data_IF_782955077738
#
_entry.id   IF_782955077738
#
_cell.length_a   1.000
_cell.length_b   1.000
_cell.length_c   1.000
_cell.angle_alpha   90.00
_cell.angle_beta   90.00
_cell.angle_gamma   90.00
#
_symmetry.space_group_name_H-M   'P 1'
#
loop_
_entity.id
_entity.type
_entity.pdbx_description
1 polymer ?
#
# COMPACT_ATOMS: atom_id res chain seq x y z
N UNK A 1 -7.21 14.69 0.91
CA UNK A 1 -6.85 13.03 0.45
C UNK A 1 -7.63 13.28 -1.11
N UNK A 2 -7.01 13.05 -2.12
CA UNK A 2 -7.84 13.11 -3.14
C UNK A 2 -7.70 11.92 -4.42
N UNK A 3 -6.60 11.11 -4.04
CA UNK A 3 -5.67 9.72 -4.82
C UNK A 3 -5.90 8.85 -3.79
N UNK A 4 -6.71 7.87 -3.71
CA UNK A 4 -6.75 6.48 -2.42
C UNK A 4 -7.17 4.93 -4.00
N UNK A 5 -6.03 4.37 -3.32
CA UNK A 5 -5.97 2.93 -3.91
C UNK A 5 -5.81 2.32 -3.02
N UNK A 6 -6.43 1.02 -2.61
CA UNK A 6 -6.29 -0.34 -1.85
C UNK A 6 -6.30 -1.74 -2.82
N UNK A 7 -5.01 -2.09 -2.07
CA UNK A 7 -4.90 -3.40 -2.66
C UNK A 7 -5.33 -5.08 -1.53
N UNK A 8 -5.71 -6.01 -2.07
CA UNK A 8 -5.53 -7.22 -0.56
C UNK A 8 -5.03 -8.45 -1.86
N UNK A 9 -4.12 -8.90 -0.46
CA UNK A 9 -3.44 -9.87 -1.04
C UNK A 9 -3.06 -11.12 0.03
N UNK A 10 -2.12 -12.05 -0.63
CA UNK A 10 -1.95 -13.03 0.24
C UNK A 10 0.16 -12.89 0.43
N UNK A 11 0.73 -12.42 1.46
CA UNK A 11 1.97 -12.07 1.94
C UNK A 11 2.11 -13.65 2.35
N UNK A 12 1.79 -14.36 2.30
CA UNK A 12 2.18 -15.85 2.43
C UNK A 12 1.60 -16.99 2.19
N UNK A 13 1.93 -17.84 1.49
CA UNK A 13 1.50 -19.17 0.82
C UNK A 13 0.24 -20.09 1.91
N UNK A 14 0.91 -19.96 2.83
CA UNK A 14 0.41 -21.22 3.83
C UNK A 14 -1.13 -20.37 4.67
N UNK A 15 -1.41 -19.10 4.25
CA UNK A 15 -2.32 -18.82 4.77
C UNK A 15 -3.37 -18.59 3.73
N UNK A 16 -4.44 -19.29 3.96
CA UNK A 16 -5.65 -19.59 3.23
C UNK A 16 -6.49 -17.93 2.93
N UNK A 17 -6.22 -17.17 3.49
CA UNK A 17 -6.85 -15.69 3.05
C UNK A 17 -6.40 -14.20 2.78
N UNK A 18 -6.72 -13.92 1.89
CA UNK A 18 -5.65 -12.55 1.55
C UNK A 18 -6.27 -11.49 2.48
N UNK A 19 -5.55 -11.80 3.65
CA UNK A 19 -5.82 -10.69 4.84
C UNK A 19 -4.87 -9.29 4.87
N UNK A 20 -3.70 -9.65 3.99
CA UNK A 20 -2.89 -8.58 3.82
C UNK A 20 -3.17 -7.77 2.87
N UNK A 21 -3.15 -6.12 3.35
CA UNK A 21 -3.37 -5.21 2.32
C UNK A 21 -2.40 -4.00 2.55
N UNK A 22 -2.70 -3.43 1.12
CA UNK A 22 -1.71 -2.15 0.87
C UNK A 22 -2.87 -0.99 0.85
N UNK A 23 -2.29 0.38 1.05
CA UNK A 23 -3.27 1.57 0.70
C UNK A 23 -2.62 2.37 0.69
N UNK A 24 -2.01 2.70 -0.67
CA UNK A 24 -2.39 4.24 -1.08
C UNK A 24 -3.02 5.61 -1.13
N UNK A 25 -2.79 6.56 -0.30
CA UNK A 25 -3.26 7.37 0.27
C UNK A 25 -2.71 8.94 0.01
N UNK A 26 -3.34 9.78 -1.24
CA UNK A 26 -2.07 11.07 -1.57
C UNK A 26 -3.30 12.10 -1.67
N UNK A 27 -2.45 13.16 -1.43
CA UNK A 27 -3.35 14.23 -2.49
C UNK A 27 -2.79 14.79 -3.96
N UNK A 28 -3.32 15.96 -4.45
CA UNK A 28 -3.09 16.32 -5.91
C UNK A 28 -2.02 16.36 -6.32
N UNK A 29 -1.23 16.30 -5.69
CA UNK A 29 0.48 16.94 -5.82
C UNK A 29 1.12 15.10 -5.61
N UNK A 30 0.46 14.25 -5.38
CA UNK A 30 0.96 13.05 -4.86
C UNK A 30 1.61 12.54 -3.94
N UNK A 31 1.79 13.49 -2.56
CA UNK A 31 2.18 13.49 -1.53
C UNK A 31 1.13 12.85 -0.54
N UNK A 32 1.79 12.05 0.37
CA UNK A 32 0.57 11.42 1.48
C UNK A 32 1.45 9.99 1.98
N UNK A 33 0.61 8.67 2.15
CA UNK A 33 1.19 7.60 2.99
C UNK A 33 0.41 6.73 2.22
N UNK A 34 1.60 5.06 2.25
CA UNK A 34 1.16 4.03 2.14
C UNK A 34 1.27 3.78 2.91
N UNK A 35 0.26 2.74 3.64
CA UNK A 35 -0.21 1.90 4.74
C UNK A 35 -0.29 0.49 4.10
N UNK A 36 0.64 -0.41 5.20
CA UNK A 36 0.50 -1.85 4.71
C UNK A 36 0.46 -2.87 5.70
N UNK A 37 -0.36 -3.85 5.88
CA UNK A 37 -0.76 -4.70 6.69
C UNK A 37 -0.26 -6.31 6.36
N UNK A 38 0.80 -6.46 6.83
CA UNK A 38 1.27 -7.89 6.63
C UNK A 38 0.38 -8.59 7.51
N UNK A 39 -0.26 -9.99 7.29
CA UNK A 39 -1.44 -10.79 8.27
C UNK A 39 0.23 -11.93 8.35
N UNK A 40 -0.08 -12.39 9.27
CA UNK A 40 0.76 -13.57 9.63
C UNK A 40 0.12 -15.04 10.06
N UNK A 41 0.61 -15.78 10.49
CA UNK A 41 -0.36 -16.84 11.36
C UNK A 41 -0.42 -16.57 12.58
N UNK A 42 0.62 -15.90 13.02
CA UNK A 42 0.29 -15.87 14.89
C UNK A 42 0.18 -14.43 14.94
N UNK A 43 0.69 -13.52 14.25
CA UNK A 43 0.75 -12.22 14.50
C UNK A 43 0.40 -11.27 12.80
N UNK A 44 -0.07 -9.74 13.19
CA UNK A 44 0.24 -9.44 11.83
C UNK A 44 1.43 -8.24 12.17
N UNK A 45 1.66 -7.39 11.08
CA UNK A 45 2.46 -6.09 11.23
C UNK A 45 1.77 -4.92 10.57
N UNK A 46 1.33 -3.92 11.22
CA UNK A 46 1.13 -2.39 10.07
C UNK A 46 2.34 -1.82 10.67
N UNK A 47 2.44 -0.94 9.37
CA UNK A 47 3.32 0.16 9.33
C UNK A 47 2.61 1.31 7.95
N UNK A 48 3.36 2.28 8.19
CA UNK A 48 3.46 3.29 7.02
C UNK A 48 4.44 4.11 6.31
N UNK A 49 4.52 3.92 5.14
CA UNK A 49 5.66 4.82 4.64
C UNK A 49 5.06 5.95 3.89
N UNK A 50 5.54 7.33 4.30
CA UNK A 50 5.80 8.83 3.79
C UNK A 50 5.71 7.84 1.70
N UNK A 51 5.04 9.02 1.27
CA UNK A 51 5.14 9.19 -0.05
C UNK A 51 5.46 10.86 -0.50
N UNK A 52 6.48 11.17 -0.75
CA UNK A 52 6.77 12.68 -1.45
C UNK A 52 6.89 12.50 -3.16
N UNK A 53 6.13 13.14 -3.79
CA UNK A 53 5.81 13.60 -5.03
C UNK A 53 5.72 12.34 -5.66
N UNK A 54 5.20 11.28 -5.46
CA UNK A 54 4.63 9.97 -5.74
C UNK A 54 6.09 9.13 -5.56
N UNK A 55 6.90 9.76 -5.16
CA UNK A 55 7.88 8.59 -4.97
C UNK A 55 8.15 8.14 -3.27
N UNK A 56 8.35 7.08 -2.72
CA UNK A 56 8.59 6.45 -1.59
C UNK A 56 10.37 6.89 -1.07
N UNK A 57 10.74 7.15 0.47
CA UNK A 57 12.07 7.25 0.86
C UNK A 57 12.72 5.85 0.96
N UNK A 58 11.46 4.75 1.54
CA UNK A 58 11.71 3.04 1.35
C UNK A 58 11.67 2.75 0.55
N UNK A 59 12.32 1.03 0.41
CA UNK A 59 12.04 -0.20 -0.81
C UNK A 59 10.40 0.11 -0.17
N UNK A 60 9.94 -0.04 -1.77
CA UNK A 60 8.54 -1.01 -1.84
C UNK A 60 8.11 -2.25 -2.26
N UNK A 61 7.62 -3.43 -1.67
CA UNK A 61 7.33 -4.48 -2.38
C UNK A 61 6.44 -4.26 -3.80
N UNK A 62 6.64 -5.36 -4.08
CA UNK A 62 5.96 -5.28 -5.58
C UNK A 62 4.07 -4.96 -5.36
N UNK A 63 3.66 -5.16 -4.12
CA UNK A 63 1.96 -5.02 -3.95
C UNK A 63 2.24 -3.36 -3.61
N UNK A 64 3.00 -2.99 -2.77
CA UNK A 64 3.06 -1.75 -2.50
C UNK A 64 3.07 -0.54 -3.61
N UNK A 65 4.24 -1.33 -5.07
CA UNK A 65 4.79 -0.23 -5.83
C UNK A 65 3.25 -0.03 -6.65
N UNK A 66 2.55 -1.11 -6.73
CA UNK A 66 1.23 -1.23 -7.88
C UNK A 66 0.04 -0.31 -6.81
N UNK A 67 -0.17 -0.48 -5.68
CA UNK A 67 -0.98 -0.13 -5.28
C UNK A 67 -0.43 1.72 -5.11
N UNK A 68 0.36 2.07 -5.11
CA UNK A 68 1.13 3.37 -5.18
C UNK A 68 0.79 3.90 -6.43
N UNK A 69 1.00 2.99 -7.69
CA UNK A 69 0.91 3.41 -8.75
C UNK A 69 -0.67 3.57 -9.19
N UNK A 70 -1.23 2.92 -8.89
CA UNK A 70 -2.78 2.99 -9.39
C UNK A 70 -3.35 4.29 -8.52
N UNK A 71 -3.32 4.48 -7.49
CA UNK A 71 -3.59 6.08 -6.61
C UNK A 71 -3.00 6.86 -7.90
N UNK A 72 -1.58 7.29 -7.84
CA UNK A 72 -1.03 8.54 -8.65
C UNK A 72 -2.22 8.43 -10.25
N UNK A 73 -2.45 7.28 -10.61
CA UNK A 73 -2.97 7.18 -12.05
C UNK A 73 -4.27 7.23 -11.87
N UNK A 74 -5.33 7.46 -10.90
CA UNK A 74 -6.52 7.40 -10.24
C UNK A 74 -6.72 9.12 -10.83
N UNK A 75 -7.67 8.67 -12.09
CA UNK A 75 -8.31 9.80 -12.80
C UNK A 75 -9.71 10.52 -12.21
N UNK A 76 -9.74 11.35 -11.07
CA UNK A 76 -10.84 12.05 -10.68
C UNK A 76 -11.03 13.49 -10.96
#
# INVERSE_FOLDING_TARGET
>A
MQKVSIIRYKAFEDIGSDLSYSIAMLDGKNNGILITSIYGRNESTTYAKPIDNGISRYDLSEEEEKVLHQAINTEH
#
